data_IF_457290243674
#
_entry.id   IF_457290243674
#
_cell.length_a   1.000
_cell.length_b   1.000
_cell.length_c   1.000
_cell.angle_alpha   90.00
_cell.angle_beta   90.00
_cell.angle_gamma   90.00
#
_symmetry.space_group_name_H-M   'P 1'
#
loop_
_entity.id
_entity.type
_entity.pdbx_description
1 polymer ?
#
# COMPACT_ATOMS: atom_id res chain seq x y z
N UNK A 1 -1.14 24.10 1.19
CA UNK A 1 -1.76 23.36 1.88
C UNK A 1 -1.82 21.82 1.74
N UNK A 2 -1.15 21.12 2.53
CA UNK A 2 -0.88 19.53 2.11
C UNK A 2 -2.16 18.46 2.25
N UNK A 3 -3.12 18.99 2.60
CA UNK A 3 -4.56 18.26 2.72
C UNK A 3 -5.79 19.11 2.45
N UNK A 4 -6.88 19.02 2.64
CA UNK A 4 -8.01 19.85 2.40
C UNK A 4 -9.33 19.03 3.13
N UNK A 5 -10.00 19.30 4.05
CA UNK A 5 -11.54 18.22 3.97
C UNK A 5 -12.27 18.14 2.78
N UNK A 6 -12.94 16.70 3.24
CA UNK A 6 -13.69 16.83 1.79
C UNK A 6 -15.53 16.16 2.75
N UNK A 7 -16.03 16.76 3.91
CA UNK A 7 -16.57 16.59 3.95
C UNK A 7 -16.70 17.64 5.63
N UNK A 8 -17.76 17.53 6.48
CA UNK A 8 -17.99 17.92 7.96
C UNK A 8 -17.62 16.79 9.20
N UNK A 9 -17.36 15.76 8.55
CA UNK A 9 -16.79 14.52 9.84
C UNK A 9 -15.53 14.53 9.41
N UNK A 10 -14.59 15.37 9.46
CA UNK A 10 -13.10 15.32 9.36
C UNK A 10 -12.53 14.67 8.42
N UNK A 11 -13.26 14.45 7.50
CA UNK A 11 -12.55 13.18 6.81
C UNK A 11 -11.55 14.37 5.68
N UNK A 12 -10.43 13.92 5.07
CA UNK A 12 -9.26 15.15 4.33
C UNK A 12 -8.31 14.25 3.99
N UNK A 13 -7.98 14.77 2.33
CA UNK A 13 -7.62 14.41 1.29
C UNK A 13 -6.09 14.82 1.19
N UNK A 14 -5.35 14.24 0.76
CA UNK A 14 -3.97 14.55 0.49
C UNK A 14 -3.40 13.93 -1.25
N UNK A 15 -3.68 15.00 -1.72
CA UNK A 15 -3.11 14.90 -3.28
C UNK A 15 -1.87 14.05 -3.77
N UNK A 16 -1.43 13.65 -4.67
CA UNK A 16 -0.14 12.67 -4.61
C UNK A 16 0.68 12.77 -3.59
N UNK A 17 0.33 11.78 -2.34
CA UNK A 17 0.85 12.02 -1.33
C UNK A 17 2.48 11.37 -1.08
N UNK A 18 3.04 10.73 -2.45
CA UNK A 18 4.51 10.48 -2.33
C UNK A 18 5.25 11.40 -2.89
N UNK A 19 4.72 12.74 -2.74
CA UNK A 19 5.62 13.97 -2.94
C UNK A 19 6.10 14.37 -1.70
N UNK A 20 5.75 13.93 -0.93
CA UNK A 20 5.42 14.53 0.65
C UNK A 20 6.60 13.77 1.51
N UNK A 21 7.46 14.10 1.96
CA UNK A 21 8.36 13.43 2.91
C UNK A 21 7.82 13.01 3.96
N UNK A 22 8.13 11.96 5.03
CA UNK A 22 7.60 11.67 6.32
C UNK A 22 6.68 11.80 6.58
N UNK A 23 5.57 11.88 5.61
CA UNK A 23 4.17 11.55 5.89
C UNK A 23 3.92 9.48 6.78
N UNK A 24 3.14 10.00 8.04
CA UNK A 24 2.18 8.50 8.17
C UNK A 24 1.10 9.21 8.73
N UNK A 25 0.09 8.27 9.07
CA UNK A 25 -1.14 7.78 9.15
C UNK A 25 -1.21 7.09 10.86
N UNK A 26 -1.60 7.32 11.97
CA UNK A 26 -2.01 6.47 13.14
C UNK A 26 -3.21 5.07 12.45
N UNK A 27 -3.03 4.10 12.98
CA UNK A 27 -4.22 3.47 13.11
C UNK A 27 -4.22 2.72 14.68
N UNK A 28 -5.24 2.83 15.56
CA UNK A 28 -5.63 1.79 16.20
C UNK A 28 -7.07 1.26 16.64
N UNK A 29 -7.05 0.05 17.66
CA UNK A 29 -8.18 0.03 18.09
C UNK A 29 -8.53 0.78 19.53
N UNK A 30 -9.77 0.55 19.61
CA UNK A 30 -10.37 1.22 20.82
C UNK A 30 -9.57 1.74 22.14
N UNK A 31 -8.82 0.08 22.66
CA UNK A 31 -7.61 0.34 23.53
C UNK A 31 -6.70 0.64 23.56
N UNK A 32 -6.16 0.59 22.44
CA UNK A 32 -4.59 0.99 22.47
C UNK A 32 -3.71 -0.38 22.12
N UNK A 33 -4.53 -1.43 21.80
CA UNK A 33 -3.12 -2.61 22.28
C UNK A 33 -2.90 -3.19 20.84
N UNK A 34 -3.53 -2.30 19.96
CA UNK A 34 -2.62 -2.65 18.60
C UNK A 34 -2.26 -1.37 17.92
N UNK A 35 -1.07 -1.00 17.87
CA UNK A 35 -0.72 0.67 17.55
C UNK A 35 -0.12 -0.07 16.16
N UNK A 36 -0.34 0.68 14.64
CA UNK A 36 0.00 1.10 13.68
C UNK A 36 0.10 2.23 13.16
N UNK A 37 1.12 2.74 12.66
CA UNK A 37 1.95 3.46 12.05
C UNK A 37 1.64 3.13 10.43
N UNK A 38 0.97 4.16 9.59
CA UNK A 38 1.00 3.45 7.99
C UNK A 38 1.49 4.85 7.11
N UNK A 39 2.08 4.71 6.02
CA UNK A 39 2.15 6.30 5.41
C UNK A 39 2.02 5.66 3.73
N UNK A 40 1.83 6.61 2.99
CA UNK A 40 1.56 6.43 1.42
C UNK A 40 2.30 5.78 0.45
N UNK A 41 3.18 4.90 1.02
CA UNK A 41 3.90 3.73 0.55
C UNK A 41 3.39 2.54 1.12
N UNK A 42 2.59 2.49 1.84
CA UNK A 42 2.29 1.80 2.39
C UNK A 42 3.30 1.04 3.44
N UNK A 43 4.34 1.46 3.89
CA UNK A 43 5.54 2.04 5.01
C UNK A 43 4.51 1.65 6.04
N UNK A 44 5.46 1.23 7.10
CA UNK A 44 5.55 1.68 8.47
C UNK A 44 5.70 0.56 9.59
N UNK A 45 5.33 0.96 10.56
CA UNK A 45 5.45 -0.56 12.18
C UNK A 45 3.74 -0.49 12.47
N UNK A 46 3.71 -2.03 13.15
CA UNK A 46 2.90 -2.96 13.85
C UNK A 46 3.38 -3.26 15.17
N UNK A 47 2.74 -3.16 16.38
CA UNK A 47 3.11 -3.39 17.25
C UNK A 47 1.95 -3.58 18.50
N UNK A 48 2.59 -4.31 19.51
CA UNK A 48 1.22 -3.74 20.94
C UNK A 48 1.87 -3.03 22.03
N UNK A 49 3.56 -2.99 21.68
CA UNK A 49 4.70 -2.17 22.55
C UNK A 49 5.94 -1.95 22.10
N UNK A 50 6.77 -1.54 22.91
CA UNK A 50 7.94 -1.26 22.59
C UNK A 50 8.95 -2.78 22.66
N UNK A 51 8.16 -3.54 22.99
CA UNK A 51 8.81 -4.92 23.01
C UNK A 51 8.53 -6.43 21.71
N UNK A 52 7.29 -5.74 21.26
CA UNK A 52 6.16 -6.54 20.77
C UNK A 52 6.28 -6.33 19.42
N UNK A 53 6.72 -6.36 18.46
CA UNK A 53 6.33 -5.99 16.91
C UNK A 53 6.36 -7.31 16.20
N UNK A 54 5.30 -6.96 15.35
CA UNK A 54 4.72 -7.61 13.92
C UNK A 54 5.46 -7.48 12.80
N UNK A 55 6.12 -6.10 12.38
CA UNK A 55 6.60 -5.61 11.90
C UNK A 55 8.31 -4.98 11.99
N UNK A 56 9.13 -4.74 11.27
CA UNK A 56 10.37 -4.05 11.83
C UNK A 56 9.93 -2.74 12.26
N UNK A 57 10.65 -2.34 13.28
CA UNK A 57 10.42 -0.76 14.47
C UNK A 57 10.89 -0.06 12.67
N UNK A 58 10.00 0.84 12.87
CA UNK A 58 10.06 1.74 11.69
C UNK A 58 10.71 3.56 12.16
N UNK A 59 11.74 4.18 11.27
CA UNK A 59 12.04 5.14 11.97
C UNK A 59 11.37 5.99 10.64
N UNK A 60 11.20 7.07 10.43
CA UNK A 60 11.43 8.11 9.32
C UNK A 60 11.89 7.53 8.16
N UNK A 61 12.87 7.32 8.27
CA UNK A 61 14.08 6.63 7.59
C UNK A 61 13.94 5.60 6.72
N UNK A 62 13.38 4.45 7.64
CA UNK A 62 13.03 3.53 7.18
C UNK A 62 11.66 3.46 6.73
N UNK A 63 10.65 4.28 6.96
CA UNK A 63 9.76 4.60 5.53
C UNK A 63 9.51 4.74 4.29
N UNK A 64 10.57 5.31 4.39
CA UNK A 64 11.16 5.61 3.04
C UNK A 64 12.09 4.64 2.41
N UNK A 65 12.88 3.81 2.76
CA UNK A 65 14.27 3.01 2.45
C UNK A 65 13.84 2.05 2.32
N UNK A 66 13.36 1.16 3.69
CA UNK A 66 13.32 0.07 4.29
C UNK A 66 12.28 -1.08 3.45
N UNK A 67 12.59 -2.12 2.59
CA UNK A 67 11.07 -2.48 2.41
C UNK A 67 10.43 -3.39 2.62
N UNK A 68 11.04 -3.78 3.93
CA UNK A 68 10.32 -4.44 5.22
C UNK A 68 9.60 -3.86 5.75
N UNK A 69 9.33 -2.36 5.96
CA UNK A 69 8.47 -2.12 6.61
C UNK A 69 7.35 -1.82 5.82
N UNK A 70 7.39 -2.42 4.67
CA UNK A 70 5.82 -1.99 3.37
C UNK A 70 4.41 -2.97 3.40
N UNK A 71 3.87 -3.16 3.86
CA UNK A 71 2.28 -3.68 3.89
C UNK A 71 2.10 -3.65 2.33
N UNK A 72 3.03 -4.68 1.38
CA UNK A 72 3.07 -4.92 -0.15
C UNK A 72 2.05 -5.68 -0.45
N UNK A 73 1.91 -5.41 -2.06
CA UNK A 73 1.70 -6.43 -2.62
C UNK A 73 1.72 -6.07 -4.43
N UNK A 74 1.52 -6.90 -4.47
CA UNK A 74 2.26 -6.82 -6.38
C UNK A 74 0.65 -7.56 -7.30
N UNK A 75 0.78 -6.53 -8.55
CA UNK A 75 -0.34 -6.54 -9.21
C UNK A 75 0.45 -7.25 -10.59
N UNK A 76 0.10 -8.57 -11.13
CA UNK A 76 1.04 -9.34 -12.14
C UNK A 76 -0.29 -8.60 -13.58
N UNK A 77 0.17 -8.07 -14.51
CA UNK A 77 -0.83 -7.78 -15.38
C UNK A 77 -0.41 -8.73 -16.96
N UNK A 78 -0.78 -9.15 -17.66
CA UNK A 78 -0.85 -10.50 -18.88
C UNK A 78 0.34 -9.61 -19.75
N UNK A 79 0.59 -8.89 -19.74
CA UNK A 79 2.03 -8.21 -20.75
C UNK A 79 2.91 -8.38 -19.69
N UNK A 80 3.12 -9.16 -18.37
CA UNK A 80 4.17 -9.26 -17.43
C UNK A 80 4.92 -8.49 -17.03
N UNK A 81 4.08 -7.08 -17.22
CA UNK A 81 3.94 -5.40 -16.16
C UNK A 81 4.08 -6.51 -14.57
N UNK A 82 4.50 -5.82 -13.66
CA UNK A 82 4.20 -6.09 -12.14
C UNK A 82 3.97 -4.60 -11.99
N UNK A 83 2.59 -4.23 -11.30
CA UNK A 83 2.46 -2.97 -10.52
C UNK A 83 2.62 -3.59 -9.03
N UNK A 84 3.47 -2.55 -8.54
CA UNK A 84 4.02 -2.89 -6.46
C UNK A 84 2.94 -1.65 -6.20
N UNK A 85 2.69 -2.34 -5.12
CA UNK A 85 1.01 -0.98 -4.49
C UNK A 85 1.81 0.14 -3.73
N UNK A 86 2.94 -0.05 -3.56
CA UNK A 86 3.76 0.65 -2.57
C UNK A 86 4.57 1.80 -3.63
N UNK A 87 4.48 1.46 -4.86
CA UNK A 87 4.80 2.70 -5.78
C UNK A 87 4.05 3.44 -6.20
N UNK A 88 4.64 4.62 -6.10
CA UNK A 88 3.08 6.07 -7.04
C UNK A 88 2.70 5.49 -8.37
N UNK A 89 1.44 6.25 -8.98
CA UNK A 89 0.82 6.00 -9.64
C UNK A 89 0.72 7.66 -10.02
N UNK A 90 0.27 7.85 -11.44
CA UNK A 90 0.44 8.55 -12.10
C UNK A 90 -0.81 10.15 -11.68
N UNK A 91 -1.83 8.98 -11.24
CA UNK A 91 -2.90 9.53 -10.45
C UNK A 91 -3.44 8.76 -8.76
N UNK A 92 -2.73 9.84 -7.59
CA UNK A 92 -3.39 9.04 -6.62
C UNK A 92 -3.52 9.90 -5.88
N UNK A 93 -4.51 9.62 -4.67
CA UNK A 93 -4.51 10.49 -3.49
C UNK A 93 -5.01 9.41 -1.94
N UNK A 94 -4.29 10.18 -1.23
CA UNK A 94 -4.70 9.81 0.21
C UNK A 94 -5.99 10.66 0.74
N UNK A 95 -6.93 9.14 1.27
CA UNK A 95 -8.31 10.08 2.27
C UNK A 95 -7.43 8.92 3.32
N UNK A 96 -8.02 9.88 4.51
CA UNK A 96 -8.04 9.76 5.71
C UNK A 96 -9.23 9.85 6.56
N UNK A 97 -9.87 9.33 7.45
CA UNK A 97 -10.56 9.74 8.48
C UNK A 97 -10.61 9.31 9.71
N UNK A 98 -11.92 8.83 10.76
CA UNK A 98 -11.84 8.36 11.98
C UNK A 98 -12.13 7.08 11.72
N UNK A 99 -11.38 6.34 12.20
CA UNK A 99 -9.74 5.80 12.05
C UNK A 99 -9.56 4.55 10.51
N UNK A 100 -9.11 5.41 9.85
CA UNK A 100 -8.69 4.65 8.53
C UNK A 100 -8.00 5.41 7.66
N UNK A 101 -7.30 4.79 6.90
CA UNK A 101 -6.03 5.37 5.76
C UNK A 101 -6.65 4.35 4.70
N UNK A 102 -7.03 4.77 3.48
CA UNK A 102 -7.75 5.00 2.48
C UNK A 102 -6.71 5.19 1.12
N UNK A 103 -5.81 4.74 0.40
CA UNK A 103 -4.69 4.90 -0.81
C UNK A 103 -5.68 4.80 -2.30
N UNK A 104 -6.12 5.85 -3.00
CA UNK A 104 -6.73 5.24 -3.99
C UNK A 104 -5.75 6.03 -5.42
N UNK A 105 -5.58 5.18 -6.06
CA UNK A 105 -4.08 4.76 -7.41
C UNK A 105 -4.61 4.49 -8.80
N UNK A 106 -4.48 5.39 -9.67
CA UNK A 106 -4.97 5.20 -11.25
C UNK A 106 -4.29 5.10 -11.98
N UNK A 107 -4.20 4.32 -13.09
CA UNK A 107 -3.47 4.26 -13.90
C UNK A 107 -4.02 3.97 -15.28
N UNK A 108 -3.65 3.94 -16.62
CA UNK A 108 -4.00 3.70 -17.51
C UNK A 108 -5.24 2.19 -18.08
N UNK A 109 -4.72 0.75 -16.97
CA UNK A 109 -5.20 0.01 -17.15
C UNK A 109 -6.30 -0.58 -15.85
N UNK A 110 -6.13 -0.25 -14.74
CA UNK A 110 -6.75 -0.03 -13.89
C UNK A 110 -7.26 0.83 -12.44
N UNK A 111 -8.01 1.10 -11.69
CA UNK A 111 -8.06 1.69 -10.24
C UNK A 111 -7.89 0.63 -9.16
N UNK A 112 -7.07 1.29 -8.05
CA UNK A 112 -6.83 0.39 -7.07
C UNK A 112 -7.63 1.38 -5.98
N UNK A 113 -8.13 0.96 -5.19
CA UNK A 113 -8.47 0.94 -3.64
C UNK A 113 -7.65 -0.01 -2.77
N UNK A 114 -6.97 1.02 -1.77
CA UNK A 114 -6.07 0.10 -0.29
C UNK A 114 -6.58 1.14 0.82
N UNK A 115 -8.02 0.20 1.63
CA UNK A 115 -8.69 0.79 2.90
C UNK A 115 -7.66 0.25 4.09
N UNK A 116 -7.07 0.77 4.84
CA UNK A 116 -6.22 -0.30 6.16
C UNK A 116 -7.20 0.74 6.94
N UNK A 117 -7.17 -0.26 7.67
CA UNK A 117 -8.28 0.19 9.23
C UNK A 117 -8.13 -0.88 10.35
N UNK A 118 -7.60 -0.41 11.86
CA UNK A 118 -7.70 -1.65 12.61
C UNK A 118 -9.53 -1.20 12.86
N UNK A 119 -10.35 -2.73 13.16
CA UNK A 119 -11.51 -2.88 13.78
C UNK A 119 -11.53 -2.29 15.56
N UNK A 120 -12.80 -1.97 15.61
CA UNK A 120 -12.78 -1.44 17.44
C UNK A 120 -12.48 -2.20 18.22
N UNK A 121 -12.93 -3.43 17.93
CA UNK A 121 -13.04 -4.51 19.15
C UNK A 121 -11.91 -5.80 18.85
N UNK A 122 -10.91 -5.13 17.94
CA UNK A 122 -9.88 -6.63 17.06
C UNK A 122 -8.68 -5.96 17.25
N UNK A 123 -7.66 -6.83 17.98
CA UNK A 123 -6.10 -7.03 17.43
C UNK A 123 -5.48 -7.41 15.95
N UNK A 124 -6.28 -6.80 14.94
CA UNK A 124 -5.80 -6.86 13.75
C UNK A 124 -6.06 -5.86 12.78
N UNK A 125 -4.84 -5.54 12.04
CA UNK A 125 -4.90 -4.37 11.13
C UNK A 125 -5.50 -5.21 10.03
N UNK A 126 -6.30 -4.80 9.54
CA UNK A 126 -7.12 -5.23 8.22
C UNK A 126 -6.66 -4.34 6.92
N UNK A 127 -5.96 -4.74 5.85
CA UNK A 127 -5.48 -4.40 4.41
C UNK A 127 -6.95 -4.73 3.31
N UNK A 128 -7.85 -4.03 3.13
CA UNK A 128 -8.71 -4.54 1.81
C UNK A 128 -8.71 -3.97 0.79
N UNK A 129 -8.31 -4.96 -0.51
CA UNK A 129 -7.92 -4.08 -1.39
C UNK A 129 -8.93 -4.34 -2.53
N UNK A 130 -9.57 -3.56 -3.36
CA UNK A 130 -10.18 -3.06 -4.48
C UNK A 130 -9.38 -3.19 -5.60
N UNK A 131 -9.54 -3.77 -6.28
CA UNK A 131 -9.06 -3.81 -8.15
C UNK A 131 -9.96 -3.39 -8.82
N UNK A 132 -10.02 -2.46 -10.22
CA UNK A 132 -11.20 -2.89 -11.19
C UNK A 132 -10.24 -2.11 -12.20
N UNK A 133 -10.54 -3.27 -13.23
CA UNK A 133 -9.73 -2.65 -14.64
C UNK A 133 -10.74 -2.13 -15.46
N UNK A 134 -10.11 -1.20 -16.09
CA UNK A 134 -10.72 0.12 -17.15
C UNK A 134 -10.67 -0.93 -18.48
N UNK A 135 -11.73 -0.92 -18.86
CA UNK A 135 -12.12 -1.48 -20.18
C UNK A 135 -11.14 -1.31 -21.57
N UNK A 136 -10.07 -1.44 -21.81
CA UNK A 136 -10.44 -2.23 -23.23
C UNK A 136 -10.22 -3.57 -23.24
N UNK A 137 -9.84 -4.35 -22.41
CA UNK A 137 -9.05 -5.91 -22.48
C UNK A 137 -9.61 -6.55 -21.32
N UNK A 138 -9.83 -7.43 -21.25
CA UNK A 138 -10.83 -8.09 -19.54
C UNK A 138 -8.93 -8.78 -19.73
N UNK A 139 -8.06 -7.90 -18.84
CA UNK A 139 -7.61 -8.27 -17.62
C UNK A 139 -7.48 -8.23 -17.01
N UNK A 140 -7.56 -8.66 -15.72
CA UNK A 140 -7.95 -8.87 -14.56
C UNK A 140 -6.67 -9.67 -13.91
N UNK A 141 -6.30 -8.34 -12.70
CA UNK A 141 -4.65 -8.76 -12.23
C UNK A 141 -4.91 -9.95 -11.16
N UNK A 142 -3.66 -10.44 -11.55
CA UNK A 142 -3.18 -11.60 -10.41
C UNK A 142 -2.84 -10.78 -8.88
N UNK A 143 -3.67 -10.91 -7.92
CA UNK A 143 -3.45 -10.65 -6.84
C UNK A 143 -2.07 -11.92 -6.25
N UNK A 144 -0.64 -11.42 -6.04
CA UNK A 144 0.39 -12.54 -5.55
C UNK A 144 0.72 -12.10 -4.11
N UNK A 145 0.64 -12.22 -2.62
CA UNK A 145 1.08 -11.85 -1.60
C UNK A 145 2.58 -12.48 -1.96
N UNK A 146 3.32 -11.88 -0.87
CA UNK A 146 4.84 -12.08 -0.88
C UNK A 146 5.12 -13.91 -0.23
N UNK A 147 4.33 -14.10 -0.02
CA UNK A 147 4.39 -15.59 0.54
C UNK A 147 3.92 -16.65 -0.60
N UNK A 148 3.78 -16.20 -1.75
CA UNK A 148 3.44 -17.33 -2.80
C UNK A 148 4.30 -17.35 -3.92
N UNK A 149 5.47 -16.69 -3.40
CA UNK A 149 6.82 -16.73 -4.34
C UNK A 149 7.51 -18.19 -4.19
N UNK A 150 6.71 -19.32 -4.81
CA UNK A 150 7.81 -20.40 -5.47
C UNK A 150 7.91 -20.20 -6.37
N UNK A 151 9.20 -20.32 -6.86
CA UNK A 151 10.13 -20.61 -8.30
C UNK A 151 9.33 -21.25 -9.25
N UNK A 152 8.46 -21.39 -10.47
CA UNK A 152 8.51 -22.12 -11.64
C UNK A 152 9.35 -22.38 -12.07
N UNK A 153 9.95 -23.40 -12.40
CA UNK A 153 10.68 -23.59 -13.52
C UNK A 153 10.83 -23.57 -14.51
N UNK A 154 11.46 -22.40 -15.00
CA UNK A 154 10.99 -21.61 -16.38
C UNK A 154 11.21 -22.93 -16.90
N UNK A 155 10.44 -22.90 -18.11
CA UNK A 155 11.25 -23.87 -19.58
C UNK A 155 12.35 -23.31 -19.89
N UNK A 156 13.17 -24.04 -20.50
CA UNK A 156 14.59 -23.96 -20.82
C UNK A 156 14.27 -23.28 -22.07
N UNK A 157 15.01 -22.31 -22.33
CA UNK A 157 15.28 -21.04 -23.38
C UNK A 157 15.31 -19.46 -23.84
N UNK A 158 14.68 -19.22 -22.23
CA UNK A 158 14.52 -17.28 -22.32
C UNK A 158 15.24 -16.78 -21.67
N UNK A 159 16.49 -16.34 -22.10
CA UNK A 159 17.11 -15.19 -21.60
C UNK A 159 16.26 -13.63 -21.07
N UNK A 160 16.72 -13.06 -20.03
CA UNK A 160 16.05 -11.70 -19.93
C UNK A 160 17.14 -11.03 -20.41
N UNK A 161 16.10 -9.81 -20.99
CA UNK A 161 16.20 -9.04 -21.39
C UNK A 161 16.15 -7.62 -20.44
N UNK A 162 17.13 -7.37 -19.75
CA UNK A 162 17.00 -5.93 -18.97
C UNK A 162 17.72 -4.61 -20.12
N UNK A 163 16.18 -4.11 -20.21
CA UNK A 163 16.13 -2.47 -19.92
C UNK A 163 16.79 -1.89 -18.78
N UNK A 164 18.19 -1.78 -18.83
CA UNK A 164 18.84 -0.37 -18.05
C UNK A 164 18.44 0.94 -18.45
N UNK A 165 17.98 2.10 -17.62
CA UNK A 165 17.20 3.52 -17.98
C UNK A 165 18.77 4.41 -18.58
N UNK A 166 18.48 4.69 -19.52
CA UNK A 166 18.88 6.41 -19.62
C UNK A 166 19.09 7.19 -18.53
#
# INVERSE_FOLDING_TARGET
MIYHFIDNYGTFRVNNPYKISYLYFPLTNKDGTLLSSISPNLAGDIKKDNDRFLTPPATVEDIKNNPLCRRDFFIRAKDGIVYQASKPFPQEYLECGFLYHKLVKENELFSLEILNFIPFDLDAEVMWIKIRGKKKDKNYPHLFPPSLWKRRKKPKGSSPRYLSPK
#
